data_IF_200499950357
#
_entry.id   IF_200499950357
#
_cell.length_a   1.000
_cell.length_b   1.000
_cell.length_c   1.000
_cell.angle_alpha   90.00
_cell.angle_beta   90.00
_cell.angle_gamma   90.00
#
_symmetry.space_group_name_H-M   'P 1'
#
loop_
_entity.id
_entity.type
_entity.pdbx_description
1 polymer ?
#
# COMPACT_ATOMS: atom_id res chain seq x y z
N UNK A 1 -2.65 0.23 -40.06
CA UNK A 1 -3.19 0.97 -38.98
C UNK A 1 -3.42 0.13 -37.54
N UNK A 2 -2.51 -0.51 -36.71
CA UNK A 2 -2.17 -1.25 -35.42
C UNK A 2 -2.36 -0.50 -34.60
N UNK A 3 -3.38 -0.22 -33.72
CA UNK A 3 -3.40 0.23 -32.47
C UNK A 3 -2.24 -0.31 -31.39
N UNK A 4 -1.26 0.51 -30.96
CA UNK A 4 -0.54 -0.03 -30.18
C UNK A 4 -1.78 -0.71 -29.17
N UNK A 5 -1.52 -1.82 -28.06
CA UNK A 5 -2.06 -2.27 -26.70
C UNK A 5 -1.49 -1.75 -25.93
N UNK A 6 -2.13 -0.36 -25.29
CA UNK A 6 -1.41 0.27 -24.38
C UNK A 6 -1.81 0.17 -23.03
N UNK A 7 -2.81 -1.30 -22.69
CA UNK A 7 -3.45 -1.59 -21.98
C UNK A 7 -2.89 -2.63 -21.09
N UNK A 8 -1.78 -2.75 -20.99
CA UNK A 8 -0.79 -3.43 -20.36
C UNK A 8 0.51 -3.20 -19.16
N UNK A 9 0.27 -1.99 -19.38
CA UNK A 9 1.54 -1.08 -18.47
C UNK A 9 1.33 -1.98 -16.93
N UNK A 10 1.10 -3.02 -16.56
CA UNK A 10 1.52 -3.60 -15.04
C UNK A 10 0.47 -2.68 -14.46
N UNK A 11 -0.62 -3.79 -14.19
CA UNK A 11 -1.58 -3.37 -13.28
C UNK A 11 -0.95 -3.44 -11.88
N UNK A 12 -0.29 -4.72 -11.60
CA UNK A 12 0.44 -5.13 -10.71
C UNK A 12 1.37 -3.59 -10.04
N UNK A 13 2.21 -3.16 -10.67
CA UNK A 13 3.05 -1.78 -10.64
C UNK A 13 2.29 -0.44 -10.21
N UNK A 14 1.29 -0.02 -11.08
CA UNK A 14 0.26 0.99 -10.78
C UNK A 14 -0.28 0.61 -9.35
N UNK A 15 -0.94 -0.49 -8.66
CA UNK A 15 -0.72 -0.52 -7.48
C UNK A 15 0.02 -0.42 -6.26
N UNK A 16 0.74 -0.62 -6.56
CA UNK A 16 2.14 -0.76 -5.88
C UNK A 16 2.29 0.63 -5.50
N UNK A 17 2.69 1.35 -6.36
CA UNK A 17 2.82 2.76 -6.69
C UNK A 17 1.89 3.59 -6.04
N UNK A 18 0.40 3.69 -6.27
CA UNK A 18 -0.52 3.45 -5.76
C UNK A 18 -0.49 3.48 -4.20
N UNK A 19 -0.11 2.35 -3.68
CA UNK A 19 0.06 2.30 -2.32
C UNK A 19 0.96 3.08 -1.89
N UNK A 20 2.05 3.12 -2.59
CA UNK A 20 3.61 3.87 -1.71
C UNK A 20 2.72 5.29 -1.69
N UNK A 21 2.18 5.63 -2.73
CA UNK A 21 1.82 6.99 -2.69
C UNK A 21 0.80 7.30 -1.48
N UNK A 22 -0.31 6.50 -1.25
CA UNK A 22 -1.43 6.66 -0.30
C UNK A 22 -0.63 6.63 1.45
N UNK A 23 0.76 5.78 1.40
CA UNK A 23 1.61 5.62 2.22
C UNK A 23 2.23 7.14 2.74
N UNK A 24 2.87 7.19 1.81
CA UNK A 24 3.87 8.97 2.14
C UNK A 24 2.53 9.93 2.36
N UNK A 25 1.80 10.08 1.76
CA UNK A 25 0.62 10.88 2.23
C UNK A 25 0.17 10.97 3.56
N UNK A 26 -0.08 9.73 4.13
CA UNK A 26 -0.56 9.47 4.80
C UNK A 26 0.15 9.70 6.58
N UNK A 27 1.46 9.25 5.71
CA UNK A 27 2.70 9.61 6.81
C UNK A 27 2.97 11.17 6.82
N UNK A 28 2.94 11.93 6.25
CA UNK A 28 3.22 13.68 5.28
C UNK A 28 1.48 14.16 6.76
N UNK A 29 0.65 13.16 6.38
CA UNK A 29 -0.60 14.23 6.68
C UNK A 29 -0.81 14.29 8.22
N UNK A 30 -0.27 12.89 9.16
CA UNK A 30 0.18 12.91 10.55
C UNK A 30 1.31 13.55 10.91
N UNK A 31 2.35 13.98 10.20
CA UNK A 31 3.04 14.42 10.86
C UNK A 31 2.76 16.09 11.13
N UNK A 32 1.89 16.51 9.93
CA UNK A 32 1.28 17.94 9.17
C UNK A 32 0.48 18.12 10.98
N UNK A 33 -0.72 17.14 10.87
CA UNK A 33 -1.93 17.44 11.70
C UNK A 33 -1.43 17.34 13.46
N UNK A 34 -0.08 16.67 13.40
CA UNK A 34 0.18 16.72 14.96
C UNK A 34 1.05 18.13 15.35
N UNK A 35 1.36 18.98 13.91
CA UNK A 35 2.34 20.02 14.41
C UNK A 35 0.98 21.31 14.55
N UNK A 36 0.20 20.95 13.78
CA UNK A 36 -1.73 21.85 14.06
C UNK A 36 -2.11 21.44 15.35
N UNK A 37 -2.27 20.51 15.92
CA UNK A 37 -2.41 20.08 17.04
C UNK A 37 -2.23 20.53 18.28
N UNK A 38 -0.62 20.54 17.67
CA UNK A 38 0.63 21.61 18.96
C UNK A 38 0.11 23.13 19.32
N UNK A 39 -0.02 23.26 17.65
CA UNK A 39 0.00 25.10 17.41
C UNK A 39 -1.56 25.56 18.43
N UNK A 40 -2.67 24.41 17.92
CA UNK A 40 -3.72 24.75 18.55
C UNK A 40 -4.09 25.03 20.10
N UNK A 41 -3.46 23.74 20.85
CA UNK A 41 -3.04 23.38 21.80
C UNK A 41 -2.48 24.52 22.85
N UNK A 42 -1.31 25.16 22.27
CA UNK A 42 -0.26 26.46 22.66
C UNK A 42 -1.95 27.59 22.52
N UNK A 43 -2.45 27.73 21.53
CA UNK A 43 -3.38 28.85 21.94
C UNK A 43 -4.57 29.00 22.61
N UNK A 44 -4.95 27.57 23.31
CA UNK A 44 -5.65 27.44 23.91
C UNK A 44 -7.38 26.93 23.20
N UNK A 45 -6.92 26.47 22.30
CA UNK A 45 -8.35 25.65 21.46
C UNK A 45 -8.50 24.40 21.21
N UNK A 46 -8.94 23.80 22.12
CA UNK A 46 -9.15 22.65 23.04
C UNK A 46 -9.70 21.50 21.73
N UNK A 47 -11.03 22.62 20.83
CA UNK A 47 -11.79 21.71 19.81
C UNK A 47 -10.89 21.39 18.90
N UNK A 48 -10.30 22.53 18.25
CA UNK A 48 -9.55 22.37 16.95
C UNK A 48 -8.32 21.51 17.17
N UNK A 49 -7.31 21.24 18.27
CA UNK A 49 -6.72 20.79 18.96
C UNK A 49 -7.08 19.04 18.63
N UNK A 50 -8.52 18.88 19.23
CA UNK A 50 -9.16 17.44 19.64
C UNK A 50 -9.15 17.28 18.06
N UNK A 51 -9.67 18.23 16.74
CA UNK A 51 -10.12 17.63 15.59
C UNK A 51 -8.88 17.10 15.23
N UNK A 52 -7.78 18.10 15.22
CA UNK A 52 -6.08 17.79 14.43
C UNK A 52 -5.37 16.32 15.34
N UNK A 53 -5.95 15.92 16.45
CA UNK A 53 -5.39 14.81 17.13
C UNK A 53 -6.16 13.33 16.53
N UNK A 54 -7.40 13.91 15.93
CA UNK A 54 -8.19 13.08 15.71
C UNK A 54 -7.93 12.41 14.17
N UNK A 55 -7.35 13.69 13.68
CA UNK A 55 -7.39 13.75 11.99
C UNK A 55 -5.58 12.71 12.28
N UNK A 56 -5.00 13.26 12.67
CA UNK A 56 -3.53 12.40 12.75
C UNK A 56 -3.84 10.60 13.16
N UNK A 57 -4.47 10.30 14.15
CA UNK A 57 -4.65 9.27 14.34
C UNK A 57 -5.46 8.46 12.92
N UNK A 58 -6.11 8.97 12.14
CA UNK A 58 -7.00 8.06 11.18
C UNK A 58 -5.74 8.54 9.99
N UNK A 59 -5.40 9.00 9.86
CA UNK A 59 -3.68 9.26 9.05
C UNK A 59 -2.86 8.11 8.84
N UNK A 60 -2.34 7.58 10.56
CA UNK A 60 -1.44 6.65 11.32
C UNK A 60 -1.71 5.21 10.92
N UNK A 61 -3.43 5.44 11.11
CA UNK A 61 -4.22 3.86 10.71
C UNK A 61 -4.68 3.60 9.25
N UNK A 62 -4.68 4.88 8.55
CA UNK A 62 -4.21 4.62 6.84
C UNK A 62 -2.78 4.03 6.47
N UNK A 63 -1.83 4.42 6.81
CA UNK A 63 -0.93 4.52 6.69
C UNK A 63 -0.53 2.93 7.09
N UNK A 64 -0.69 2.39 8.65
CA UNK A 64 -0.34 1.08 8.55
C UNK A 64 -1.07 -0.04 7.72
N UNK A 65 -2.65 0.64 7.86
CA UNK A 65 -3.35 -0.29 6.51
C UNK A 65 -2.44 -0.59 5.13
N UNK A 66 -1.83 0.66 4.60
CA UNK A 66 -1.65 0.38 3.72
C UNK A 66 -0.07 -0.36 3.43
N UNK A 67 0.89 -0.03 4.62
CA UNK A 67 2.06 -1.32 4.69
C UNK A 67 1.15 -2.51 4.84
N UNK A 68 0.41 -2.58 5.35
CA UNK A 68 -0.10 -4.29 5.36
C UNK A 68 -0.28 -4.47 4.49
N UNK A 69 -1.25 -4.31 3.63
CA UNK A 69 -1.48 -4.37 2.10
C UNK A 69 0.10 -4.69 1.25
N UNK A 70 0.75 -3.78 1.10
CA UNK A 70 2.13 -3.72 1.10
C UNK A 70 2.98 -5.12 0.75
N UNK A 71 2.75 -5.33 2.41
CA UNK A 71 3.57 -6.57 2.64
C UNK A 71 3.17 -7.35 2.09
N UNK A 72 2.25 -8.06 2.35
CA UNK A 72 1.31 -9.10 1.67
C UNK A 72 1.32 -9.36 0.39
N UNK A 73 1.24 -8.18 -0.37
CA UNK A 73 1.88 -8.35 -1.82
C UNK A 73 3.05 -8.63 -1.96
N UNK A 74 4.11 -7.92 -1.04
CA UNK A 74 5.53 -8.22 -1.85
C UNK A 74 5.94 -9.57 -1.48
N UNK A 75 5.44 -10.34 -0.43
CA UNK A 75 5.55 -11.47 0.18
C UNK A 75 5.78 -12.86 -0.83
N UNK A 76 6.91 -13.31 -1.08
CA UNK A 76 7.05 -14.12 -2.43
C UNK A 76 6.23 -15.52 -2.38
N UNK A 77 5.86 -15.84 -1.10
CA UNK A 77 4.70 -17.28 -0.69
C UNK A 77 3.46 -17.33 -1.50
N UNK A 78 3.07 -16.70 -2.63
CA UNK A 78 1.94 -16.27 -2.87
C UNK A 78 2.38 -17.05 -4.59
N UNK A 79 3.26 -16.76 -4.95
CA UNK A 79 3.85 -17.48 -5.81
C UNK A 79 4.87 -18.86 -5.63
N UNK A 80 4.50 -19.71 -5.16
CA UNK A 80 5.34 -20.60 -5.57
C UNK A 80 4.43 -22.02 -5.04
N UNK A 81 2.94 -22.30 -6.08
CA UNK A 81 2.34 -22.99 -5.63
C UNK A 81 1.75 -22.90 -7.14
N UNK A 82 1.91 -22.92 -8.40
CA UNK A 82 2.27 -22.67 -9.43
C UNK A 82 3.15 -23.38 -10.45
N UNK A 83 3.12 -24.62 -10.32
CA UNK A 83 4.54 -25.48 -11.10
C UNK A 83 5.19 -26.62 -10.31
N UNK A 84 5.33 -27.93 -10.19
CA UNK A 84 5.11 -28.34 -11.47
C UNK A 84 4.50 -30.11 -11.28
N UNK A 85 3.22 -30.47 -12.04
CA UNK A 85 3.51 -31.69 -11.96
C UNK A 85 4.17 -32.16 -12.78
N UNK A 86 5.29 -33.04 -12.00
CA UNK A 86 6.19 -34.39 -12.65
C UNK A 86 6.12 -34.74 -13.91
N UNK A 87 6.98 -34.46 -14.94
CA UNK A 87 7.44 -35.03 -15.79
C UNK A 87 7.68 -36.22 -15.80
N UNK A 88 6.02 -37.32 -16.30
CA UNK A 88 5.95 -38.82 -16.59
C UNK A 88 6.58 -38.74 -18.21
N UNK A 89 7.55 -39.04 -18.03
CA UNK A 89 7.98 -39.70 -19.48
C UNK A 89 8.69 -40.82 -19.06
N UNK A 90 7.84 -41.94 -19.42
CA UNK A 90 7.87 -42.97 -19.08
C UNK A 90 7.56 -44.14 -20.78
N UNK A 91 8.62 -44.05 -21.43
CA UNK A 91 8.12 -44.96 -22.82
C UNK A 91 9.35 -44.78 -23.63
N UNK A 92 10.09 -46.07 -24.69
CA UNK A 92 9.45 -47.52 -24.70
C UNK A 92 10.90 -48.36 -24.38
N UNK A 93 10.43 -49.57 -25.05
CA UNK A 93 11.46 -50.84 -25.13
C UNK A 93 12.20 -51.97 -24.15
N UNK A 94 11.60 -52.76 -24.31
CA UNK A 94 12.10 -54.13 -25.50
C UNK A 94 10.89 -54.66 -25.61
#
# INVERSE_FOLDING_TARGET
MNRPQEERVTNTSNTYFDLVSVLYHALEGAKTYAIYAQDAQRDGDQELAQFFYQAQQDQVRCAENAKQILARRTSPAATASAGIPRSQGTAPQS
#
